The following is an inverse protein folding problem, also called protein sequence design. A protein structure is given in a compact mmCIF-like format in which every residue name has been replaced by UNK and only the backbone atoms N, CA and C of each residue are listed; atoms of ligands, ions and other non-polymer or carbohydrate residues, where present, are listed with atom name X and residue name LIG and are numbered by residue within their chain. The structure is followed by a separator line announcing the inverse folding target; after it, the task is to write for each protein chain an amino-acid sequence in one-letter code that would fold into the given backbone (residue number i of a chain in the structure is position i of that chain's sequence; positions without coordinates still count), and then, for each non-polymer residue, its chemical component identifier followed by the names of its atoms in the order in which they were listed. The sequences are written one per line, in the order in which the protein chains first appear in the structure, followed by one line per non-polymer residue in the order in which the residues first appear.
data_IF_399622906395
#
_entry.id   IF_399622906395
#
_cell.length_a   1.000
_cell.length_b   1.000
_cell.length_c   1.000
_cell.angle_alpha   90.00
_cell.angle_beta   90.00
_cell.angle_gamma   90.00
#
_symmetry.space_group_name_H-M   'P 1'
#
loop_
_entity.id
_entity.type
_entity.pdbx_description
1 polymer ?
#
# COMPACT_ATOMS: atom_id res chain seq x y z
N UNK A 1 -57.41 -6.15 15.04
CA UNK A 1 -56.67 -5.92 16.12
C UNK A 1 -55.23 -4.59 15.75
N UNK A 2 -55.79 -3.40 15.75
CA UNK A 2 -55.47 -1.79 15.51
C UNK A 2 -54.20 -1.72 16.41
N UNK A 3 -52.77 -2.44 16.52
CA UNK A 3 -51.84 -1.66 16.96
C UNK A 3 -51.64 -0.14 17.33
N UNK A 4 -51.71 0.22 18.62
CA UNK A 4 -51.37 1.11 19.20
C UNK A 4 -50.03 2.24 18.09
N UNK A 5 -50.31 3.25 17.67
CA UNK A 5 -49.35 4.34 17.02
C UNK A 5 -47.99 4.08 18.25
N UNK A 6 -48.17 4.39 19.29
CA UNK A 6 -47.13 4.43 20.30
C UNK A 6 -46.41 3.09 20.49
N UNK A 7 -46.90 1.49 20.08
CA UNK A 7 -46.01 0.54 20.18
C UNK A 7 -45.56 1.03 18.58
N UNK A 8 -45.90 0.76 17.51
CA UNK A 8 -45.31 0.94 16.26
C UNK A 8 -44.25 1.79 16.02
N UNK A 9 -43.99 2.84 17.19
CA UNK A 9 -42.83 3.96 16.86
C UNK A 9 -41.59 3.74 17.93
N UNK A 10 -42.24 2.86 18.93
CA UNK A 10 -40.82 2.18 19.48
C UNK A 10 -40.60 1.27 19.10
N UNK A 11 -40.78 0.16 18.32
CA UNK A 11 -40.47 -0.85 17.77
C UNK A 11 -39.29 -0.22 15.82
N UNK A 12 -39.93 0.66 15.77
CA UNK A 12 -38.99 1.44 14.38
C UNK A 12 -37.27 2.37 15.15
N UNK A 13 -37.96 2.68 16.73
CA UNK A 13 -36.68 3.09 17.05
C UNK A 13 -35.53 1.80 18.22
N UNK A 14 -36.14 0.93 18.26
CA UNK A 14 -35.09 0.07 18.48
C UNK A 14 -34.86 -1.00 17.41
N UNK A 15 -35.21 -1.13 16.49
CA UNK A 15 -34.99 -1.43 15.22
C UNK A 15 -33.69 -0.47 14.05
N UNK A 16 -33.78 0.76 14.59
CA UNK A 16 -33.03 1.29 13.86
C UNK A 16 -31.76 1.32 15.06
N UNK A 17 -31.79 1.42 16.03
CA UNK A 17 -30.79 1.38 17.39
C UNK A 17 -30.01 -0.28 16.61
N UNK A 18 -30.77 -1.19 16.25
CA UNK A 18 -30.18 -2.43 16.45
C UNK A 18 -29.54 -2.90 15.38
N UNK A 19 -29.66 -2.00 14.26
CA UNK A 19 -29.30 -1.74 13.00
C UNK A 19 -28.10 -1.42 13.15
N UNK A 20 -28.16 -0.04 13.44
CA UNK A 20 -26.95 0.82 13.98
C UNK A 20 -25.92 0.24 14.78
N UNK A 21 -26.04 -0.85 15.54
CA UNK A 21 -25.21 -1.73 16.44
C UNK A 21 -25.01 -3.02 15.68
N UNK A 22 -25.80 -3.28 14.32
CA UNK A 22 -25.35 -4.46 13.39
C UNK A 22 -23.84 -3.91 12.60
N UNK A 23 -23.93 -2.56 12.35
CA UNK A 23 -22.62 -1.99 11.10
C UNK A 23 -21.31 -1.43 11.65
N UNK A 24 -21.23 -2.33 13.06
CA UNK A 24 -19.88 -1.82 13.33
C UNK A 24 -18.64 -3.06 12.11
N UNK A 25 -18.15 -2.69 12.03
CA UNK A 25 -16.79 -2.91 11.52
C UNK A 25 -17.09 -2.90 9.49
N UNK A 26 -17.25 -2.02 8.97
CA UNK A 26 -16.69 -2.14 7.18
C UNK A 26 -15.66 -2.24 7.71
N UNK A 27 -14.85 -3.22 6.73
CA UNK A 27 -13.44 -3.45 6.34
C UNK A 27 -12.77 -2.75 5.28
N UNK A 28 -12.24 -1.80 5.56
CA UNK A 28 -11.48 -0.54 4.41
C UNK A 28 -10.45 -1.57 4.05
N UNK A 29 -10.71 -2.22 2.58
CA UNK A 29 -9.59 -2.86 2.09
C UNK A 29 -8.37 -1.97 1.63
N UNK A 30 -7.20 -1.92 2.20
CA UNK A 30 -5.67 -1.21 1.97
C UNK A 30 -5.47 -1.32 0.51
N UNK A 31 -5.39 -0.13 -0.54
CA UNK A 31 -5.35 -0.61 -1.68
C UNK A 31 -3.64 0.50 -2.15
N UNK A 32 -3.23 -0.09 -3.22
CA UNK A 32 -1.34 0.32 -3.65
C UNK A 32 -2.02 1.10 -4.88
N UNK A 33 -1.71 1.90 -5.64
CA UNK A 33 -1.59 2.52 -6.76
C UNK A 33 -0.14 2.81 -7.27
N UNK A 34 0.53 2.47 -8.31
CA UNK A 34 1.66 2.73 -8.68
C UNK A 34 1.39 3.54 -10.13
N UNK A 35 2.72 4.66 -10.08
CA UNK A 35 2.49 5.70 -11.38
C UNK A 35 3.83 6.34 -11.67
N UNK A 36 4.31 5.82 -13.22
CA UNK A 36 3.89 5.66 -14.18
C UNK A 36 3.01 4.15 -14.54
N UNK A 37 2.01 3.50 -14.90
CA UNK A 37 1.93 2.37 -15.22
C UNK A 37 2.86 1.49 -16.15
N UNK A 38 3.38 1.74 -17.32
CA UNK A 38 4.22 1.88 -18.31
C UNK A 38 5.14 3.07 -18.52
N UNK A 39 6.83 2.66 -18.36
CA UNK A 39 7.33 4.28 -19.29
C UNK A 39 8.72 3.83 -19.70
N UNK A 40 8.94 3.85 -20.97
CA UNK A 40 10.06 3.77 -21.76
C UNK A 40 11.16 4.51 -21.63
N UNK A 41 12.65 4.49 -21.03
CA UNK A 41 13.57 5.21 -20.87
C UNK A 41 14.32 5.16 -21.56
N UNK A 42 15.50 5.81 -21.90
CA UNK A 42 16.63 5.89 -22.21
C UNK A 42 17.19 5.66 -21.29
N UNK A 43 18.55 4.58 -22.05
CA UNK A 43 19.80 4.37 -20.89
C UNK A 43 20.24 5.80 -20.65
N UNK A 44 20.76 5.94 -19.19
CA UNK A 44 21.49 6.86 -18.74
C UNK A 44 20.11 8.37 -18.43
N UNK A 45 18.94 7.91 -18.67
CA UNK A 45 17.93 8.69 -17.97
C UNK A 45 17.80 8.70 -16.23
N UNK A 46 16.74 9.27 -15.65
CA UNK A 46 16.37 9.26 -14.36
C UNK A 46 14.94 8.81 -14.58
N UNK A 47 14.39 7.59 -14.00
CA UNK A 47 13.27 6.96 -13.39
C UNK A 47 12.73 7.43 -12.40
N UNK A 48 11.31 7.48 -12.50
CA UNK A 48 10.60 7.42 -10.57
C UNK A 48 9.75 7.29 -10.99
N UNK A 49 9.16 6.49 -9.82
CA UNK A 49 8.12 5.33 -9.70
C UNK A 49 7.43 5.57 -8.37
N UNK A 50 6.25 6.26 -8.46
CA UNK A 50 4.99 6.68 -7.50
C UNK A 50 4.55 5.12 -7.30
N UNK A 51 4.27 5.06 -5.69
CA UNK A 51 3.46 4.65 -4.96
C UNK A 51 2.42 4.87 -4.05
N UNK A 52 1.56 4.90 -4.24
CA UNK A 52 0.40 5.77 -3.64
C UNK A 52 -0.31 4.62 -2.77
N UNK A 53 -0.60 4.65 -1.68
CA UNK A 53 -1.43 3.24 -0.31
C UNK A 53 -2.63 4.26 0.35
N UNK A 54 -3.44 4.02 0.23
CA UNK A 54 -5.15 4.17 0.79
C UNK A 54 -5.12 4.48 2.16
N UNK A 55 -3.93 4.08 2.74
CA UNK A 55 -3.71 4.76 4.79
C UNK A 55 -2.33 4.47 4.79
N UNK A 56 -2.00 5.34 5.73
CA UNK A 56 -0.23 5.70 5.70
C UNK A 56 0.25 4.33 6.12
N UNK A 57 1.86 4.13 6.11
CA UNK A 57 2.54 2.86 6.03
C UNK A 57 3.44 3.54 7.32
N UNK A 58 3.08 2.51 9.14
CA UNK A 58 3.55 2.79 9.89
C UNK A 58 5.18 2.26 10.28
N UNK A 59 5.93 2.54 10.63
CA UNK A 59 7.25 1.90 11.45
C UNK A 59 7.46 0.94 12.18
N UNK A 60 6.21 -0.23 11.65
CA UNK A 60 5.34 -1.44 12.67
C UNK A 60 6.11 -2.41 12.15
N UNK A 61 7.77 -2.27 11.63
CA UNK A 61 8.15 -3.66 11.48
C UNK A 61 9.66 -3.37 11.88
N UNK A 62 9.92 -2.93 13.09
CA UNK A 62 11.22 -2.77 14.45
C UNK A 62 12.21 -2.04 13.81
N UNK A 63 11.92 -1.01 13.06
CA UNK A 63 12.78 0.12 12.52
C UNK A 63 11.99 1.08 12.74
N UNK A 64 12.40 2.47 12.83
CA UNK A 64 11.93 4.05 12.88
C UNK A 64 11.28 4.57 11.17
N UNK A 65 11.87 3.66 10.54
CA UNK A 65 11.62 3.71 9.04
C UNK A 65 10.19 3.06 9.05
N UNK A 66 9.29 3.60 7.61
CA UNK A 66 7.91 3.31 7.05
C UNK A 66 8.01 1.61 6.90
N UNK A 67 7.62 0.72 6.95
CA UNK A 67 7.24 -0.65 6.31
C UNK A 67 6.85 -0.69 5.10
N UNK A 68 8.02 -0.35 4.17
CA UNK A 68 7.59 -0.16 2.49
C UNK A 68 8.68 -0.70 2.27
N UNK A 69 8.24 -1.75 0.89
CA UNK A 69 9.23 -2.24 0.23
C UNK A 69 9.24 -2.21 -1.17
N UNK A 70 10.12 -2.13 -2.23
CA UNK A 70 10.39 -2.49 -3.46
C UNK A 70 10.83 -3.16 -4.23
N UNK A 71 10.32 -4.00 -5.13
CA UNK A 71 10.41 -5.08 -5.62
C UNK A 71 10.65 -4.31 -6.88
N UNK A 72 11.80 -5.47 -7.73
CA UNK A 72 11.88 -5.57 -9.28
C UNK A 72 11.59 -7.67 -9.94
N UNK A 73 10.77 -7.70 -10.69
CA UNK A 73 10.58 -8.56 -11.40
C UNK A 73 10.72 -8.47 -13.00
N UNK A 74 11.52 -9.87 -13.35
CA UNK A 74 11.98 -9.86 -14.88
C UNK A 74 11.33 -10.61 -15.41
N UNK A 75 10.77 -10.54 -16.54
CA UNK A 75 10.17 -11.66 -17.72
C UNK A 75 10.93 -13.39 -16.85
N UNK A 76 9.87 -14.01 -16.18
CA UNK A 76 10.24 -15.17 -16.05
C UNK A 76 11.07 -15.83 -14.55
N UNK A 77 11.23 -14.61 -13.86
CA UNK A 77 11.92 -14.54 -13.01
C UNK A 77 11.27 -13.98 -11.40
N UNK A 78 12.08 -14.54 -10.06
CA UNK A 78 11.38 -14.00 -9.01
C UNK A 78 11.64 -12.89 -8.83
N UNK A 79 10.14 -12.09 -8.40
CA UNK A 79 10.81 -10.96 -7.68
C UNK A 79 11.92 -10.40 -7.05
N UNK A 80 12.94 -9.38 -6.83
CA UNK A 80 14.06 -9.71 -5.98
C UNK A 80 13.90 -7.83 -5.39
N UNK A 81 13.99 -8.07 -3.88
CA UNK A 81 13.95 -7.09 -3.44
C UNK A 81 15.06 -5.68 -3.62
N UNK A 82 14.80 -5.07 -4.04
CA UNK A 82 15.41 -3.69 -4.04
C UNK A 82 15.59 -2.74 -2.83
N UNK A 83 14.84 -2.41 -2.20
CA UNK A 83 14.43 -1.28 -1.08
C UNK A 83 13.71 -1.82 -0.21
N UNK A 84 13.84 -1.44 0.62
CA UNK A 84 13.08 -2.14 2.24
C UNK A 84 13.05 -1.16 3.37
N UNK A 85 11.85 -1.02 4.07
CA UNK A 85 11.70 0.24 5.13
C UNK A 85 12.07 1.83 4.56
N UNK A 86 11.49 1.45 3.51
CA UNK A 86 10.89 3.08 2.58
C UNK A 86 12.25 3.55 1.68
N UNK A 87 14.14 3.47 2.58
CA UNK A 87 14.60 4.15 1.79
C UNK A 87 16.23 3.24 2.16
N UNK A 88 16.20 1.95 3.07
CA UNK A 88 17.02 1.11 2.98
C UNK A 88 17.15 0.17 1.78
N UNK A 89 18.79 0.30 1.22
CA UNK A 89 19.19 0.18 -0.04
C UNK A 89 19.48 -1.45 0.11
N UNK A 90 18.94 -2.52 -0.37
CA UNK A 90 19.07 -4.41 -0.07
C UNK A 90 20.40 -4.47 -0.84
N UNK A 91 21.05 -5.15 -0.09
CA UNK A 91 22.46 -6.06 -0.28
C UNK A 91 22.79 -6.48 -1.95
N UNK A 92 23.40 -5.75 -2.75
CA UNK A 92 23.38 -6.04 -3.99
C UNK A 92 22.72 -5.50 -5.33
N UNK A 93 21.84 -4.31 -4.64
CA UNK A 93 21.14 -3.63 -5.40
C UNK A 93 22.41 -2.51 -5.87
N UNK A 94 21.97 -1.83 -6.91
CA UNK A 94 23.00 -0.78 -7.54
C UNK A 94 22.99 0.53 -7.06
N UNK A 95 23.66 1.32 -6.57
CA UNK A 95 23.75 2.44 -5.67
C UNK A 95 23.01 3.53 -6.73
N UNK A 96 22.60 3.38 -7.91
CA UNK A 96 21.94 4.16 -8.43
C UNK A 96 20.21 4.13 -8.53
N UNK A 97 19.96 3.02 -7.11
CA UNK A 97 18.30 3.37 -7.08
C UNK A 97 18.16 3.60 -5.37
N UNK A 98 17.25 4.26 -5.46
CA UNK A 98 17.02 5.07 -4.25
C UNK A 98 15.48 4.79 -3.98
N UNK A 99 15.04 4.55 -2.55
CA UNK A 99 13.86 4.54 -1.95
C UNK A 99 13.46 6.02 -1.42
N UNK A 100 12.55 6.72 -1.20
CA UNK A 100 12.10 8.00 -0.51
C UNK A 100 10.48 7.55 -0.29
N UNK A 101 10.04 8.24 0.48
CA UNK A 101 8.56 8.38 0.93
C UNK A 101 8.44 8.66 2.70
N UNK A 102 6.93 8.85 3.00
CA UNK A 102 6.70 8.23 4.19
C UNK A 102 4.78 8.55 4.17
N UNK A 103 3.80 7.96 5.06
CA UNK A 103 2.70 8.30 5.10
C UNK A 103 2.07 7.73 4.14
N UNK A 104 1.55 7.55 2.90
CA UNK A 104 0.83 7.21 2.28
C UNK A 104 1.82 7.68 0.65
N UNK A 105 2.71 7.97 1.09
CA UNK A 105 3.37 8.46 -0.37
C UNK A 105 4.88 8.06 -0.42
N UNK A 106 5.12 7.57 -1.38
CA UNK A 106 6.96 6.86 -1.64
C UNK A 106 6.86 6.56 -3.02
N UNK A 107 8.36 6.51 -3.48
CA UNK A 107 8.83 6.78 -4.71
C UNK A 107 10.19 5.69 -4.67
N UNK A 108 10.31 5.22 -5.97
CA UNK A 108 11.13 4.18 -5.72
C UNK A 108 11.93 5.64 -7.35
N UNK A 109 13.37 5.80 -6.79
CA UNK A 109 14.35 6.34 -8.03
C UNK A 109 15.44 5.74 -8.72
N UNK A 110 15.50 5.49 -9.91
CA UNK A 110 16.50 5.24 -10.83
C UNK A 110 17.18 5.61 -11.43
N UNK A 111 18.57 6.62 -10.92
CA UNK A 111 19.14 7.60 -11.65
C UNK A 111 19.93 6.49 -12.85
N UNK A 112 20.74 7.15 -14.00
CA UNK A 112 21.17 6.84 -15.01
C UNK A 112 21.03 5.07 -14.99
N UNK A 113 19.41 5.10 -16.03
CA UNK A 113 18.93 3.46 -16.68
C UNK A 113 19.59 2.80 -16.99
N UNK A 114 19.54 1.38 -16.99
CA UNK A 114 20.58 0.40 -17.39
C UNK A 114 19.95 -0.33 -18.18
N UNK A 115 20.40 -1.08 -19.20
CA UNK A 115 19.69 -2.20 -19.92
C UNK A 115 18.69 -3.02 -19.18
N UNK A 116 20.08 -3.58 -18.00
CA UNK A 116 19.67 -4.59 -17.17
C UNK A 116 18.21 -4.27 -16.20
N UNK A 117 18.07 -2.94 -16.27
CA UNK A 117 16.95 -2.03 -15.34
C UNK A 117 15.80 -2.66 -15.89
N UNK A 118 15.44 -3.06 -17.27
CA UNK A 118 14.41 -3.39 -17.97
C UNK A 118 13.57 -4.64 -17.02
N UNK A 119 12.29 -4.39 -16.28
CA UNK A 119 11.60 -5.51 -16.00
C UNK A 119 10.13 -4.39 -15.11
N UNK A 120 9.37 -5.61 -14.33
CA UNK A 120 8.35 -4.79 -13.61
C UNK A 120 8.24 -4.08 -12.35
N UNK A 121 8.09 -3.15 -11.49
CA UNK A 121 8.45 -2.71 -10.25
C UNK A 121 7.06 -2.50 -9.63
N UNK A 122 6.97 -3.07 -8.22
CA UNK A 122 6.16 -3.39 -7.11
C UNK A 122 6.58 -2.75 -6.21
N UNK A 123 5.82 -1.68 -5.40
CA UNK A 123 5.75 -1.82 -3.89
C UNK A 123 5.25 -2.82 -3.03
N UNK A 124 5.56 -2.65 -2.08
CA UNK A 124 4.51 -3.94 -1.28
C UNK A 124 4.70 -2.89 0.44
N UNK A 125 3.75 -2.47 0.88
CA UNK A 125 3.38 -1.84 2.42
C UNK A 125 3.07 -2.86 3.51
N UNK A 126 3.64 -3.24 4.82
CA UNK A 126 2.97 -3.95 5.96
C UNK A 126 1.81 -2.84 6.21
N UNK A 127 0.68 -3.06 6.53
CA UNK A 127 -0.36 -2.56 7.57
C UNK A 127 -0.88 -3.66 8.56
N UNK A 128 -1.05 -3.00 9.78
CA UNK A 128 -2.16 -3.81 11.04
C UNK A 128 -3.19 -2.85 11.01
N UNK A 129 -4.18 -2.99 10.37
CA UNK A 129 -5.67 -2.47 10.50
C UNK A 129 -6.49 -3.29 11.72
N UNK A 130 -7.05 -3.32 12.86
CA UNK A 130 -7.38 -3.61 13.66
C UNK A 130 -7.11 -5.16 14.07
N UNK A 131 -6.26 -5.10 14.43
CA UNK A 131 -4.94 -6.22 15.04
C UNK A 131 -4.37 -7.49 14.16
N UNK A 132 -5.18 -7.22 12.89
CA UNK A 132 -4.35 -8.27 11.95
C UNK A 132 -3.03 -7.30 11.02
N UNK A 133 -2.34 -8.46 10.57
CA UNK A 133 -1.02 -7.94 9.39
C UNK A 133 -1.44 -8.37 8.50
N UNK A 134 -1.71 -7.37 6.81
CA UNK A 134 -2.18 -7.44 6.41
C UNK A 134 -0.67 -6.95 5.06
N UNK A 135 -0.26 -7.27 4.35
CA UNK A 135 0.34 -6.83 3.08
C UNK A 135 -0.66 -6.28 1.68
N UNK A 136 0.08 -5.20 1.48
CA UNK A 136 -0.52 -4.64 -0.09
C UNK A 136 0.21 -5.80 -1.41
N UNK A 137 -0.46 -6.18 -2.45
CA UNK A 137 -0.01 -6.61 -3.33
C UNK A 137 -0.83 -5.62 -4.51
#
# INVERSE_FOLDING_TARGET
MTTEPTTTMTFITIFIWTLAFCFQESRGQITVTQTPAVKAVLPGQTVIIDCKTSSDVYPNCGSSLPCMAWYQQKPGSIPKLLVYQGSTINSGTPSRFSGSGSGSDFTLTISGVQAEDAGDYYCQSLHYPNSVWVFTQ
#
